data_IF_113056667378
#
_entry.id   IF_113056667378
#
_cell.length_a   1.000
_cell.length_b   1.000
_cell.length_c   1.000
_cell.angle_alpha   90.00
_cell.angle_beta   90.00
_cell.angle_gamma   90.00
#
_symmetry.space_group_name_H-M   'P 1'
#
loop_
_entity.id
_entity.type
_entity.pdbx_description
1 polymer ?
#
# COMPACT_ATOMS: atom_id res chain seq x y z
N UNK A 1 10.16 1.16 -6.77
CA UNK A 1 9.28 0.05 -7.08
C UNK A 1 8.23 0.45 -7.38
N UNK A 2 7.29 -1.09 -8.79
CA UNK A 2 6.18 -0.64 -8.87
C UNK A 2 5.11 -1.27 -8.02
N UNK A 3 3.97 -1.25 -8.22
CA UNK A 3 2.73 -1.35 -7.77
C UNK A 3 2.59 -3.17 -7.84
N UNK A 4 2.81 -3.72 -8.95
CA UNK A 4 3.24 -5.25 -9.17
C UNK A 4 4.57 -5.91 -9.17
N UNK A 5 4.96 -5.22 -9.11
CA UNK A 5 6.33 -5.85 -9.72
C UNK A 5 7.59 -4.75 -8.93
N UNK A 6 8.92 -5.58 -8.87
CA UNK A 6 10.24 -4.51 -8.98
C UNK A 6 10.98 -4.80 -9.79
N UNK A 7 11.23 -3.77 -10.48
CA UNK A 7 12.32 -3.96 -12.25
C UNK A 7 13.62 -3.91 -11.01
N UNK A 8 14.61 -4.96 -11.97
CA UNK A 8 15.92 -4.89 -11.67
C UNK A 8 16.81 -4.65 -12.50
N UNK A 9 17.27 -2.94 -13.00
CA UNK A 9 17.90 -3.31 -14.47
C UNK A 9 19.54 -3.20 -14.46
N UNK A 10 19.44 -3.79 -13.26
CA UNK A 10 21.14 -4.28 -13.54
C UNK A 10 21.48 -5.42 -12.76
N UNK A 11 20.49 -6.34 -12.96
CA UNK A 11 20.96 -7.46 -12.21
C UNK A 11 19.70 -9.31 -12.94
N UNK A 12 20.35 -9.05 -14.31
CA UNK A 12 19.29 -10.28 -15.32
C UNK A 12 18.89 -11.46 -14.44
N UNK A 13 19.75 -12.01 -13.53
CA UNK A 13 19.40 -13.19 -12.96
C UNK A 13 18.81 -12.94 -11.58
N UNK A 14 18.08 -12.00 -11.08
CA UNK A 14 17.35 -11.63 -10.17
C UNK A 14 16.26 -11.85 -9.92
N UNK A 15 15.18 -12.39 -11.32
CA UNK A 15 13.97 -12.19 -11.90
C UNK A 15 13.20 -13.17 -11.14
N UNK A 16 11.88 -13.44 -11.01
CA UNK A 16 10.59 -14.42 -10.51
C UNK A 16 9.88 -13.97 -9.66
N UNK A 17 9.21 -14.97 -8.97
CA UNK A 17 7.91 -14.58 -8.24
C UNK A 17 8.11 -14.54 -6.54
N UNK A 18 7.05 -13.72 -6.13
CA UNK A 18 7.61 -13.75 -4.43
C UNK A 18 7.57 -15.21 -4.23
N UNK A 19 7.76 -15.43 -3.09
CA UNK A 19 8.14 -16.56 -2.02
C UNK A 19 6.59 -16.74 -1.64
N UNK A 20 5.74 -15.79 -0.99
CA UNK A 20 4.48 -15.93 -0.58
C UNK A 20 3.62 -16.13 -1.86
N UNK A 21 3.25 -16.56 -2.83
CA UNK A 21 2.44 -16.89 -3.51
C UNK A 21 3.30 -18.30 -4.11
N UNK A 22 2.45 -19.21 -3.97
CA UNK A 22 2.05 -20.69 -4.46
C UNK A 22 1.53 -21.57 -5.18
N UNK A 23 1.22 -22.74 -5.34
CA UNK A 23 0.62 -23.14 -6.16
C UNK A 23 0.22 -22.89 -7.52
N UNK A 24 -1.09 -22.80 -8.13
CA UNK A 24 -1.96 -22.11 -9.32
C UNK A 24 -2.03 -20.73 -9.64
N UNK A 25 -1.64 -20.15 -8.32
CA UNK A 25 -1.47 -18.97 -9.03
C UNK A 25 0.08 -18.71 -8.99
N UNK A 26 1.12 -19.34 -8.77
CA UNK A 26 1.89 -19.57 -9.04
C UNK A 26 2.68 -19.54 -10.54
N UNK A 27 2.00 -20.84 -10.81
CA UNK A 27 1.76 -21.53 -12.99
C UNK A 27 1.35 -19.68 -13.36
N UNK A 28 -0.18 -19.51 -13.03
CA UNK A 28 -0.44 -18.80 -13.71
C UNK A 28 0.48 -17.09 -14.21
N UNK A 29 1.30 -16.98 -13.22
CA UNK A 29 1.83 -15.96 -12.87
C UNK A 29 3.26 -15.65 -14.15
N UNK A 30 3.37 -16.94 -13.84
CA UNK A 30 4.90 -17.61 -14.66
C UNK A 30 4.46 -17.36 -16.09
N UNK A 31 2.87 -17.85 -16.12
CA UNK A 31 2.79 -17.70 -17.98
C UNK A 31 2.09 -16.56 -18.41
N UNK A 32 1.97 -15.32 -17.35
CA UNK A 32 1.64 -13.53 -17.62
C UNK A 32 3.02 -13.44 -17.77
N UNK A 33 4.01 -13.52 -17.10
CA UNK A 33 5.24 -13.01 -17.04
C UNK A 33 5.82 -13.32 -18.62
N UNK A 34 5.84 -14.41 -19.25
CA UNK A 34 6.36 -14.96 -20.10
C UNK A 34 5.69 -14.21 -21.43
N UNK A 35 4.88 -13.64 -21.37
CA UNK A 35 4.08 -12.24 -21.98
C UNK A 35 4.40 -10.82 -22.15
N UNK A 36 5.16 -10.41 -21.08
CA UNK A 36 5.50 -9.37 -21.06
C UNK A 36 6.99 -8.58 -21.72
N UNK A 37 7.27 -8.19 -22.59
CA UNK A 37 8.49 -7.63 -23.10
C UNK A 37 9.31 -7.18 -22.36
N UNK A 38 10.01 -7.87 -21.46
CA UNK A 38 11.20 -7.79 -20.64
C UNK A 38 12.73 -7.45 -21.57
N UNK A 39 12.97 -6.16 -21.19
CA UNK A 39 14.74 -6.08 -21.79
C UNK A 39 15.35 -7.15 -21.36
N UNK A 40 16.73 -7.79 -22.15
CA UNK A 40 17.52 -9.13 -22.18
C UNK A 40 18.22 -8.75 -20.73
N UNK A 41 18.55 -7.75 -20.48
CA UNK A 41 19.53 -7.11 -19.40
C UNK A 41 19.00 -7.08 -17.63
N UNK A 42 17.38 -6.89 -18.13
CA UNK A 42 17.09 -6.95 -16.94
C UNK A 42 16.09 -7.92 -16.44
N UNK A 43 15.66 -7.76 -15.29
CA UNK A 43 15.21 -8.79 -14.09
C UNK A 43 13.98 -8.27 -13.72
N UNK A 44 12.68 -8.59 -13.57
CA UNK A 44 11.46 -8.60 -12.48
C UNK A 44 11.34 -9.57 -11.42
N UNK A 45 10.98 -9.00 -10.82
CA UNK A 45 10.07 -9.79 -9.03
C UNK A 45 8.70 -9.29 -8.69
N UNK A 46 7.70 -10.57 -9.57
CA UNK A 46 5.89 -10.34 -9.27
C UNK A 46 5.61 -9.92 -7.82
N UNK A 47 5.45 -8.48 -7.22
CA UNK A 47 4.60 -9.04 -5.84
C UNK A 47 3.39 -9.06 -5.88
N UNK A 48 3.24 -9.96 -4.30
CA UNK A 48 2.16 -10.77 -4.22
C UNK A 48 0.54 -9.66 -4.31
N UNK A 49 0.79 -8.27 -4.85
CA UNK A 49 -0.28 -7.72 -5.21
C UNK A 49 -0.72 -8.22 -6.85
N UNK A 50 0.39 -8.94 -7.29
CA UNK A 50 0.23 -9.06 -8.57
C UNK A 50 -0.46 -10.05 -9.15
N UNK A 51 -0.43 -10.80 -8.14
CA UNK A 51 -2.16 -12.38 -8.03
C UNK A 51 -3.36 -11.81 -8.60
N UNK A 52 -3.65 -12.58 -10.01
CA UNK A 52 -5.06 -11.88 -10.65
C UNK A 52 -4.77 -11.33 -11.62
N UNK A 53 -3.82 -10.74 -11.30
CA UNK A 53 -3.88 -9.76 -12.70
C UNK A 53 -3.96 -9.96 -14.10
N UNK A 54 -4.07 -9.47 -15.35
CA UNK A 54 -3.48 -9.59 -16.65
C UNK A 54 -2.50 -9.29 -17.46
N UNK A 55 -1.81 -9.57 -17.90
CA UNK A 55 -0.84 -9.44 -18.59
C UNK A 55 -0.27 -8.08 -19.16
N UNK A 56 -1.78 -7.22 -19.38
CA UNK A 56 -2.14 -5.94 -19.59
C UNK A 56 -1.72 -4.99 -18.78
N UNK A 57 -2.00 -5.46 -17.51
CA UNK A 57 -2.27 -4.31 -16.17
C UNK A 57 -0.24 -4.40 -15.67
N UNK A 58 0.13 -5.74 -15.84
CA UNK A 58 1.23 -5.94 -15.56
C UNK A 58 2.42 -5.28 -16.84
N UNK A 59 2.14 -5.17 -17.81
CA UNK A 59 2.72 -4.93 -18.73
C UNK A 59 2.74 -3.34 -18.37
N UNK A 60 1.77 -2.43 -18.49
CA UNK A 60 1.74 -1.38 -17.85
C UNK A 60 2.50 -1.22 -16.77
N UNK A 61 2.76 -1.51 -15.42
CA UNK A 61 3.20 -1.85 -14.17
C UNK A 61 5.08 -1.77 -14.98
N UNK A 62 4.84 -2.46 -15.83
CA UNK A 62 6.92 -2.65 -16.10
C UNK A 62 7.14 -1.85 -17.12
N UNK A 63 6.18 -1.28 -18.26
CA UNK A 63 6.99 0.26 -18.75
C UNK A 63 6.69 1.38 -17.97
N UNK A 64 5.97 1.98 -16.87
CA UNK A 64 6.17 2.55 -15.74
C UNK A 64 7.37 2.82 -15.68
N UNK A 65 8.00 1.23 -14.61
CA UNK A 65 9.29 1.04 -14.27
C UNK A 65 10.13 1.43 -15.65
N UNK A 66 10.50 1.10 -16.27
CA UNK A 66 11.16 1.16 -17.64
C UNK A 66 11.39 3.05 -17.84
N UNK A 67 10.13 3.63 -17.92
CA UNK A 67 10.09 4.77 -18.13
C UNK A 67 11.35 5.64 -17.25
N UNK A 68 10.33 5.36 -15.57
CA UNK A 68 11.34 5.77 -14.37
C UNK A 68 12.90 5.48 -14.77
N UNK A 69 13.64 4.31 -15.00
CA UNK A 69 14.35 3.93 -15.07
C UNK A 69 15.22 4.68 -16.37
N UNK A 70 14.90 4.77 -17.66
CA UNK A 70 15.25 5.77 -18.67
C UNK A 70 15.22 7.27 -17.97
N UNK A 71 14.69 8.02 -17.19
CA UNK A 71 14.94 9.29 -16.98
C UNK A 71 15.96 8.96 -15.66
N UNK A 72 15.67 8.12 -15.15
CA UNK A 72 17.23 8.11 -13.82
C UNK A 72 19.11 7.99 -14.84
N UNK A 73 18.66 6.94 -16.21
CA UNK A 73 19.73 7.22 -16.88
C UNK A 73 20.23 8.77 -17.25
N UNK A 74 19.00 8.75 -17.84
CA UNK A 74 19.33 10.07 -18.36
C UNK A 74 19.51 11.02 -17.96
N UNK A 75 19.42 11.39 -16.57
CA UNK A 75 19.70 12.06 -15.45
C UNK A 75 20.95 12.16 -14.94
N UNK A 76 21.15 11.16 -14.59
CA UNK A 76 22.52 10.47 -14.41
C UNK A 76 24.18 11.13 -14.97
N UNK A 77 23.54 10.69 -16.50
CA UNK A 77 24.78 11.59 -17.48
C UNK A 77 24.82 12.74 -17.61
N UNK A 78 23.85 13.54 -17.86
CA UNK A 78 23.36 14.96 -17.73
C UNK A 78 24.57 15.67 -16.54
N UNK A 79 25.19 15.47 -15.66
CA UNK A 79 25.78 16.47 -14.56
C UNK A 79 26.89 15.34 -13.95
N UNK A 80 28.30 15.20 -14.42
CA UNK A 80 29.23 14.98 -13.53
C UNK A 80 29.49 15.55 -12.24
N UNK A 81 28.77 15.82 -11.15
CA UNK A 81 29.12 15.94 -9.60
C UNK A 81 27.61 15.00 -9.07
N UNK A 82 28.11 14.69 -7.66
CA UNK A 82 27.15 14.62 -6.65
C UNK A 82 25.56 15.21 -6.96
N UNK A 83 24.58 14.87 -7.27
CA UNK A 83 23.22 15.34 -6.79
C UNK A 83 22.44 14.65 -6.84
N UNK A 84 20.82 14.84 -6.41
CA UNK A 84 19.48 13.87 -6.48
C UNK A 84 19.27 13.71 -7.27
N UNK A 85 19.36 12.18 -8.09
CA UNK A 85 19.11 11.86 -9.49
C UNK A 85 17.21 11.14 -9.55
N UNK A 86 17.06 10.64 -8.58
CA UNK A 86 16.04 10.17 -8.49
C UNK A 86 15.64 10.56 -6.32
N UNK A 87 14.24 11.14 -6.30
CA UNK A 87 13.70 11.17 -4.62
C UNK A 87 12.48 10.21 -4.53
N UNK A 88 12.45 9.36 -4.06
CA UNK A 88 11.10 8.26 -3.83
C UNK A 88 10.36 9.32 -3.65
N UNK A 89 8.86 8.50 -4.31
CA UNK A 89 7.13 9.22 -4.53
C UNK A 89 7.04 9.68 -3.45
N UNK A 90 5.96 11.03 -3.23
CA UNK A 90 5.89 11.04 -2.49
C UNK A 90 4.42 10.29 -1.93
N UNK A 91 3.99 11.34 -0.70
CA UNK A 91 2.95 9.49 -0.39
C UNK A 91 1.51 9.36 -1.21
N UNK A 92 1.53 10.35 -1.83
CA UNK A 92 0.45 10.43 -2.15
C UNK A 92 0.71 9.44 -3.25
N UNK A 93 1.81 9.65 -4.36
CA UNK A 93 2.19 8.33 -5.31
C UNK A 93 2.45 7.10 -4.46
N UNK A 94 2.84 6.89 -2.92
CA UNK A 94 2.94 5.52 -2.74
C UNK A 94 2.09 4.82 -2.35
N UNK A 95 0.77 5.88 -2.04
CA UNK A 95 -0.98 5.59 -1.92
C UNK A 95 -1.56 4.69 -2.80
N UNK A 96 -1.24 5.79 -3.68
CA UNK A 96 -1.87 5.16 -5.26
C UNK A 96 -1.70 3.88 -5.66
N UNK A 97 -0.10 3.62 -5.66
CA UNK A 97 0.95 2.88 -5.98
C UNK A 97 0.21 1.30 -5.27
N UNK A 98 0.33 1.68 -3.87
CA UNK A 98 0.34 0.50 -3.07
C UNK A 98 -1.06 -0.10 -2.13
N UNK A 99 -1.89 0.86 -2.07
CA UNK A 99 -3.43 0.88 -1.61
C UNK A 99 -4.59 0.76 -2.94
N UNK A 100 -4.58 1.21 -3.84
CA UNK A 100 -5.46 1.67 -4.98
C UNK A 100 -6.07 0.11 -5.80
N UNK A 101 -6.87 -0.65 -4.69
CA UNK A 101 -7.56 -1.60 -4.94
C UNK A 101 -8.69 -1.85 -6.06
N UNK A 102 -9.32 -2.23 -6.56
CA UNK A 102 -10.27 -2.42 -7.68
C UNK A 102 -11.59 -2.11 -6.96
N UNK A 103 -12.02 -2.59 -5.96
CA UNK A 103 -12.87 -2.73 -4.86
C UNK A 103 -13.35 -0.87 -4.46
N UNK A 104 -12.28 0.07 -4.01
CA UNK A 104 -11.77 1.34 -3.76
C UNK A 104 -13.06 2.03 -5.22
N UNK A 105 -14.30 2.76 -4.81
CA UNK A 105 -14.99 3.80 -5.33
C UNK A 105 -14.19 4.81 -5.51
N UNK A 106 -13.94 5.97 -4.68
CA UNK A 106 -13.43 7.02 -4.89
C UNK A 106 -11.76 7.70 -3.89
N UNK A 107 -11.23 7.80 -4.71
CA UNK A 107 -10.35 9.11 -4.07
C UNK A 107 -10.56 10.27 -4.14
N UNK A 108 -10.46 10.82 -2.78
CA UNK A 108 -10.77 12.04 -2.20
C UNK A 108 -9.36 12.74 -2.33
N UNK A 109 -9.05 13.62 -2.22
CA UNK A 109 -7.32 14.57 -1.98
C UNK A 109 -8.47 16.01 -1.80
N UNK A 110 -8.09 16.66 -0.67
CA UNK A 110 -8.07 17.76 -0.58
C UNK A 110 -7.08 19.18 -0.30
N UNK A 111 -6.45 18.46 -0.93
CA UNK A 111 -4.95 19.44 -1.64
C UNK A 111 -5.01 19.67 -2.89
N UNK A 112 -4.81 20.92 -3.65
CA UNK A 112 -4.91 21.03 -5.07
C UNK A 112 -3.59 20.45 -5.70
N UNK A 113 -2.38 20.99 -4.97
CA UNK A 113 -1.02 20.53 -5.48
C UNK A 113 -0.90 18.98 -5.29
N UNK A 114 -1.46 18.34 -4.35
CA UNK A 114 -1.81 16.96 -3.98
C UNK A 114 -2.55 16.01 -5.43
N UNK A 115 -3.62 16.92 -5.37
CA UNK A 115 -4.45 16.23 -6.48
C UNK A 115 -3.91 16.31 -8.01
N UNK A 116 -3.16 17.35 -8.11
CA UNK A 116 -2.53 17.52 -9.45
C UNK A 116 -1.63 16.43 -9.87
N UNK A 117 -0.84 16.14 -8.96
CA UNK A 117 0.62 14.93 -8.59
C UNK A 117 -0.15 13.68 -8.62
N UNK A 118 -0.91 13.55 -8.26
CA UNK A 118 -2.08 12.49 -8.18
C UNK A 118 -2.71 12.25 -9.94
N UNK A 119 -3.26 13.08 -10.04
CA UNK A 119 -3.67 13.34 -11.52
C UNK A 119 -2.58 12.83 -12.53
N UNK A 120 -1.31 13.40 -12.33
CA UNK A 120 -0.45 13.46 -13.60
C UNK A 120 -0.19 11.64 -13.30
N UNK A 121 0.16 11.43 -12.03
CA UNK A 121 0.60 10.34 -11.90
C UNK A 121 -0.52 9.08 -12.24
N UNK A 122 -1.91 8.90 -12.05
CA UNK A 122 -2.91 8.55 -12.66
C UNK A 122 -3.30 8.16 -14.43
N UNK A 123 -2.95 9.16 -14.69
CA UNK A 123 -2.96 9.40 -16.33
C UNK A 123 -1.72 8.59 -16.63
N UNK A 124 -0.46 8.34 -16.15
CA UNK A 124 0.49 7.74 -16.70
C UNK A 124 0.35 6.52 -16.49
N UNK A 125 0.06 5.77 -15.39
CA UNK A 125 0.34 4.26 -14.60
C UNK A 125 -1.40 3.79 -14.56
N UNK A 126 -2.37 4.27 -14.35
CA UNK A 126 -3.87 3.64 -14.35
C UNK A 126 -4.76 4.47 -14.82
N UNK A 127 -4.59 4.42 -16.35
CA UNK A 127 -5.61 6.26 -16.79
C UNK A 127 -7.25 5.29 -16.58
N UNK A 128 -7.69 4.01 -16.37
CA UNK A 128 -8.88 3.54 -16.48
C UNK A 128 -9.13 3.63 -14.65
N UNK A 129 -8.56 4.18 -14.11
CA UNK A 129 -8.59 4.41 -12.71
C UNK A 129 -9.02 5.95 -12.21
N UNK A 130 -8.55 6.87 -13.32
CA UNK A 130 -8.59 8.19 -13.52
C UNK A 130 -9.86 8.84 -12.86
N UNK A 131 -10.68 8.54 -13.60
CA UNK A 131 -12.25 8.64 -12.77
C UNK A 131 -12.77 8.67 -11.33
N UNK A 132 -12.02 7.93 -10.51
CA UNK A 132 -12.29 7.73 -9.34
C UNK A 132 -11.51 8.95 -8.55
N UNK A 133 -10.43 9.78 -8.95
CA UNK A 133 -9.95 10.69 -8.26
C UNK A 133 -10.58 11.88 -8.13
N UNK A 134 -11.22 12.60 -7.51
CA UNK A 134 -11.80 13.69 -7.10
C UNK A 134 -11.44 14.78 -5.95
N UNK A 135 -11.48 15.89 -6.45
CA UNK A 135 -10.79 17.32 -5.61
C UNK A 135 -11.93 17.51 -4.35
N UNK A 136 -11.53 17.55 -3.24
CA UNK A 136 -12.38 17.65 -2.37
C UNK A 136 -11.93 18.95 -1.91
N UNK A 137 -13.64 19.92 -1.97
CA UNK A 137 -13.11 21.39 -1.95
C UNK A 137 -14.55 22.26 -0.64
N UNK A 138 -15.35 20.91 -0.53
CA UNK A 138 -16.29 21.36 0.88
C UNK A 138 -15.47 22.46 2.18
N UNK A 139 -16.39 22.96 2.92
CA UNK A 139 -15.64 23.76 4.10
C UNK A 139 -15.51 22.94 4.96
N UNK A 140 -16.22 21.46 5.08
CA UNK A 140 -15.55 20.75 5.83
C UNK A 140 -14.77 19.67 6.08
N UNK A 141 -13.65 19.94 7.01
CA UNK A 141 -12.52 18.82 6.68
C UNK A 141 -12.77 17.66 6.28
N UNK A 142 -12.01 16.69 5.65
CA UNK A 142 -12.62 15.42 4.82
C UNK A 142 -13.05 14.73 5.98
N UNK A 143 -11.89 14.52 7.00
CA UNK A 143 -12.01 13.45 7.98
C UNK A 143 -12.87 13.57 8.63
N UNK A 144 -13.49 14.74 9.29
CA UNK A 144 -14.62 15.53 10.06
C UNK A 144 -15.53 14.87 9.11
N UNK A 145 -16.02 14.79 8.16
CA UNK A 145 -17.29 14.44 6.71
C UNK A 145 -17.22 13.21 7.32
N UNK A 146 -16.34 12.06 6.79
CA UNK A 146 -16.52 11.02 7.05
C UNK A 146 -16.67 9.82 8.34
N UNK A 147 -16.28 11.00 9.12
CA UNK A 147 -16.30 10.66 11.05
C UNK A 147 -15.06 9.47 11.29
N UNK A 148 -14.30 9.84 10.36
CA UNK A 148 -13.03 8.59 10.67
C UNK A 148 -11.70 9.53 11.52
N UNK A 149 -12.00 10.95 11.83
CA UNK A 149 -11.15 11.99 12.65
C UNK A 149 -10.45 11.01 14.44
N UNK A 150 -11.84 11.00 14.84
CA UNK A 150 -11.87 10.43 15.78
C UNK A 150 -10.85 8.88 16.04
N UNK A 151 -11.22 7.86 14.79
CA UNK A 151 -10.88 6.78 14.58
C UNK A 151 -8.90 6.97 14.58
N UNK A 152 -8.59 8.05 14.44
CA UNK A 152 -7.00 8.33 13.73
C UNK A 152 -6.28 9.03 15.01
N UNK A 153 -7.74 9.63 15.59
CA UNK A 153 -7.02 9.96 17.37
C UNK A 153 -6.91 8.77 18.17
N UNK A 154 -7.70 8.14 18.42
CA UNK A 154 -7.50 6.58 19.00
C UNK A 154 -5.96 5.69 18.55
N UNK A 155 -5.59 6.11 17.42
CA UNK A 155 -4.63 5.10 17.18
C UNK A 155 -3.23 5.85 17.91
N UNK A 156 -3.67 7.17 18.33
CA UNK A 156 -2.29 7.72 19.41
C UNK A 156 -2.45 7.41 20.97
N UNK A 157 -3.97 6.93 21.16
CA UNK A 157 -3.96 6.87 22.53
C UNK A 157 -2.98 5.50 22.71
N UNK A 158 -2.72 5.75 23.82
CA UNK A 158 -1.99 4.57 24.81
C UNK A 158 -2.92 3.13 24.65
N UNK A 159 -4.41 3.41 25.15
CA UNK A 159 -5.58 2.52 25.77
C UNK A 159 -6.72 2.65 24.51
N UNK A 160 -6.60 1.46 23.97
CA UNK A 160 -7.74 1.64 22.76
C UNK A 160 -9.31 1.14 23.63
N UNK A 161 -10.03 1.05 23.21
CA UNK A 161 -11.14 0.17 23.76
C UNK A 161 -12.07 -0.66 22.65
N UNK A 162 -12.03 -1.66 23.51
CA UNK A 162 -12.76 -2.64 22.75
C UNK A 162 -14.51 -2.60 22.28
N UNK A 163 -14.92 -3.09 21.39
CA UNK A 163 -16.84 -3.10 21.50
C UNK A 163 -17.37 -3.52 22.51
N UNK A 164 -16.84 -4.70 23.36
CA UNK A 164 -17.85 -5.29 24.36
C UNK A 164 -17.16 -4.52 26.06
N UNK A 165 -16.08 -3.10 25.63
CA UNK A 165 -15.77 -2.46 27.03
C UNK A 165 -15.02 -2.95 27.41
N UNK A 166 -13.66 -3.89 27.12
CA UNK A 166 -12.32 -4.42 27.27
C UNK A 166 -11.76 -3.11 26.51
N UNK A 167 -10.31 -3.16 26.63
CA UNK A 167 -9.32 -2.42 26.11
C UNK A 167 -7.96 -2.90 26.13
N UNK A 168 -7.44 -2.65 24.44
CA UNK A 168 -5.59 -3.18 24.28
C UNK A 168 -4.96 -1.87 24.96
N UNK A 169 -3.87 -2.43 26.15
CA UNK A 169 -2.91 -0.80 26.14
C UNK A 169 -1.27 -1.33 25.33
N UNK A 170 -1.23 -0.02 24.55
CA UNK A 170 0.16 -0.71 23.72
C UNK A 170 1.57 0.42 24.24
N UNK A 171 1.96 0.56 24.47
CA UNK A 171 3.74 0.41 25.59
C UNK A 171 4.82 0.38 24.81
N UNK A 172 5.03 1.29 24.46
CA UNK A 172 6.52 1.32 23.71
C UNK A 172 8.19 1.20 24.24
N UNK A 173 9.05 0.24 24.45
CA UNK A 173 9.98 0.03 25.03
C UNK A 173 11.35 0.10 24.12
N UNK A 174 12.32 0.42 24.58
CA UNK A 174 13.98 0.19 23.42
C UNK A 174 13.76 -0.73 22.77
N UNK A 175 13.42 -1.90 23.03
CA UNK A 175 13.88 -2.92 22.00
C UNK A 175 12.54 -3.52 21.42
N UNK A 176 11.34 -3.35 22.07
CA UNK A 176 9.84 -3.66 21.55
C UNK A 176 8.97 -3.48 21.97
N UNK A 177 7.80 -3.43 21.40
CA UNK A 177 5.80 -3.35 22.33
C UNK A 177 5.04 -4.01 22.33
N UNK A 178 5.08 -3.94 23.57
CA UNK A 178 4.62 -4.78 24.66
C UNK A 178 3.04 -4.07 24.19
N UNK A 179 1.99 -4.83 24.25
CA UNK A 179 0.62 -5.14 23.87
C UNK A 179 -0.41 -5.73 24.97
N UNK A 180 -0.99 -5.14 26.08
CA UNK A 180 -1.59 -5.43 26.85
C UNK A 180 -3.05 -5.97 26.96
N UNK A 181 -4.13 -6.85 27.25
CA UNK A 181 -5.76 -7.03 26.95
C UNK A 181 -5.95 -6.64 28.37
N UNK A 182 -7.23 -6.23 28.39
CA UNK A 182 -8.03 -5.65 29.41
C UNK A 182 -9.73 -5.89 29.53
N UNK A 183 -9.90 -7.13 30.02
CA UNK A 183 -11.37 -7.67 29.47
C UNK A 183 -12.40 -6.43 30.62
N UNK A 184 -11.57 -5.36 31.39
CA UNK A 184 -12.45 -4.85 32.07
C UNK A 184 -13.73 -4.70 32.89
N UNK A 185 -14.97 -4.12 33.83
CA UNK A 185 -16.02 -4.64 33.80
C UNK A 185 -16.97 -5.10 33.04
N UNK A 186 -16.51 -6.15 32.41
CA UNK A 186 -17.45 -6.80 31.05
C UNK A 186 -18.33 -7.91 31.65
N UNK A 187 -18.30 -8.10 33.14
CA UNK A 187 -18.56 -9.23 33.68
C UNK A 187 -20.18 -8.76 34.36
N UNK A 188 -20.52 -8.76 33.19
CA UNK A 188 -22.26 -8.61 33.61
C UNK A 188 -23.16 -10.47 34.19
N UNK A 189 -21.99 -10.72 35.07
CA UNK A 189 -22.59 -11.96 35.54
C UNK A 189 -22.56 -12.75 34.76
N UNK A 190 -21.92 -13.34 33.65
CA UNK A 190 -21.31 -14.61 32.91
C UNK A 190 -20.04 -15.49 33.33
N UNK A 191 -20.10 -16.20 32.40
CA UNK A 191 -18.88 -17.21 32.64
C UNK A 191 -17.71 -16.34 32.17
N UNK A 192 -16.64 -16.52 32.74
CA UNK A 192 -15.26 -15.80 32.82
C UNK A 192 -14.43 -16.42 31.58
N UNK A 193 -14.23 -17.42 31.32
CA UNK A 193 -13.90 -18.27 30.13
C UNK A 193 -14.05 -17.62 29.12
N UNK A 194 -15.31 -17.47 28.98
CA UNK A 194 -16.23 -16.66 27.62
C UNK A 194 -15.94 -15.68 27.61
N UNK A 195 -16.08 -14.88 28.23
CA UNK A 195 -15.32 -13.18 28.70
C UNK A 195 -14.17 -12.76 28.21
N UNK A 196 -13.58 -13.62 28.66
CA UNK A 196 -11.86 -13.74 28.15
C UNK A 196 -11.48 -14.30 26.66
N UNK A 197 -11.80 -15.34 26.54
CA UNK A 197 -11.83 -15.20 24.77
C UNK A 197 -12.23 -14.57 23.88
N UNK A 198 -13.33 -14.01 24.43
CA UNK A 198 -13.91 -12.83 23.45
C UNK A 198 -13.56 -11.56 23.39
N UNK A 199 -12.53 -11.11 24.36
CA UNK A 199 -12.16 -9.92 24.46
C UNK A 199 -11.10 -10.45 23.87
N UNK A 200 -9.89 -11.78 23.87
CA UNK A 200 -9.09 -11.69 22.86
C UNK A 200 -9.20 -11.55 21.29
N UNK A 201 -10.25 -12.36 21.24
CA UNK A 201 -10.74 -12.41 19.99
C UNK A 201 -11.01 -10.47 19.48
N UNK A 202 -11.53 -10.14 20.22
CA UNK A 202 -12.04 -8.48 19.79
C UNK A 202 -10.60 -8.03 19.66
N UNK A 203 -9.45 -8.11 20.69
CA UNK A 203 -8.39 -7.64 20.31
C UNK A 203 -7.72 -8.21 19.05
N UNK A 204 -7.55 -9.20 18.66
CA UNK A 204 -6.90 -9.82 17.76
C UNK A 204 -6.86 -9.30 15.77
N UNK A 205 -8.87 -8.65 16.28
CA UNK A 205 -9.25 -7.47 15.17
C UNK A 205 -8.57 -6.44 14.94
#
# INVERSE_FOLDING_TARGET
AGRYMVLMPNSPSAGGVSRRIEGDDRQALKQAMDRLSIPDDMAIIIRTAGVGRDAEELQWDLDYLLQVWRAITEAALAKPAPFLIYQESRLIIRALRDYLRADIGEILVDSEEMYTEATEFMQQVMPGNLRKLKRYTDTTPLFNRYQIESQIENAYEREVRLPSGGAIVVDQTEALTAIDVNSARATKGGDIEETAFKTNLEAAD
#
